data_IF_893032753523
#
_entry.id   IF_893032753523
#
_cell.length_a   1.000
_cell.length_b   1.000
_cell.length_c   1.000
_cell.angle_alpha   90.00
_cell.angle_beta   90.00
_cell.angle_gamma   90.00
#
_symmetry.space_group_name_H-M   'P 1'
#
loop_
_entity.id
_entity.type
_entity.pdbx_description
1 polymer ?
2 water ?
#
# COMPACT_ATOMS: atom_id res chain seq x y z
N UNK A 2 6.37 -13.94 27.57
CA UNK A 2 7.20 -12.76 27.36
C UNK A 2 6.40 -11.50 27.03
N UNK A 3 6.69 -10.42 27.76
CA UNK A 3 5.94 -9.16 27.65
C UNK A 3 6.59 -8.29 26.57
N UNK A 4 5.76 -7.77 25.67
CA UNK A 4 6.21 -6.86 24.63
C UNK A 4 5.51 -5.52 24.86
N UNK A 5 6.28 -4.45 24.97
CA UNK A 5 5.72 -3.14 25.27
C UNK A 5 6.09 -2.14 24.19
N UNK A 6 5.12 -1.46 23.67
CA UNK A 6 5.39 -0.44 22.65
C UNK A 6 5.53 0.93 23.31
N UNK A 7 6.30 1.84 22.73
CA UNK A 7 6.52 3.15 23.37
C UNK A 7 5.24 3.96 23.50
N UNK A 8 5.30 4.92 24.43
CA UNK A 8 4.14 5.72 24.80
C UNK A 8 3.66 6.57 23.62
N UNK A 9 4.60 7.08 22.82
CA UNK A 9 4.28 7.95 21.68
C UNK A 9 3.96 7.19 20.40
N UNK A 10 4.00 5.86 20.44
CA UNK A 10 3.76 5.03 19.26
C UNK A 10 2.34 5.22 18.76
N UNK A 11 2.18 5.45 17.46
CA UNK A 11 0.87 5.74 16.89
C UNK A 11 0.23 4.47 16.32
N UNK A 12 -1.05 4.30 16.61
CA UNK A 12 -1.79 3.12 16.17
C UNK A 12 -2.79 3.53 15.11
N UNK A 13 -2.87 2.74 14.05
CA UNK A 13 -3.82 3.02 12.99
C UNK A 13 -4.37 1.75 12.38
N UNK A 14 -5.34 1.96 11.47
CA UNK A 14 -5.83 0.97 10.53
C UNK A 14 -5.85 1.63 9.16
N UNK A 15 -5.91 0.80 8.12
CA UNK A 15 -5.77 1.29 6.76
C UNK A 15 -6.82 0.63 5.87
N UNK A 16 -7.28 1.40 4.88
CA UNK A 16 -8.13 0.92 3.79
C UNK A 16 -7.68 1.58 2.49
N UNK A 17 -8.35 1.22 1.39
CA UNK A 17 -8.17 1.86 0.09
C UNK A 17 -9.53 2.08 -0.57
N UNK A 18 -9.65 3.18 -1.32
CA UNK A 18 -10.95 3.63 -1.83
C UNK A 18 -11.66 2.55 -2.64
N UNK A 19 -11.02 2.04 -3.70
CA UNK A 19 -11.74 1.08 -4.53
C UNK A 19 -12.04 -0.21 -3.77
N UNK A 20 -11.28 -0.51 -2.73
CA UNK A 20 -11.47 -1.78 -2.03
C UNK A 20 -12.72 -1.76 -1.15
N UNK A 21 -13.14 -0.60 -0.65
CA UNK A 21 -14.25 -0.55 0.31
C UNK A 21 -15.44 0.30 -0.14
N UNK A 22 -15.21 1.33 -0.97
CA UNK A 22 -16.19 2.40 -1.13
C UNK A 22 -17.48 1.93 -1.82
N UNK A 23 -17.35 1.24 -2.95
CA UNK A 23 -18.54 0.99 -3.74
C UNK A 23 -19.05 2.27 -4.39
N UNK A 24 -20.35 2.31 -4.65
CA UNK A 24 -20.97 3.48 -5.30
C UNK A 24 -20.17 3.89 -6.54
N UNK A 25 -19.83 2.90 -7.35
CA UNK A 25 -18.81 3.10 -8.36
C UNK A 25 -19.27 4.00 -9.50
N UNK A 26 -20.58 4.11 -9.73
CA UNK A 26 -21.12 4.97 -10.77
C UNK A 26 -22.18 5.90 -10.20
N UNK A 27 -21.95 6.41 -8.99
CA UNK A 27 -22.86 7.35 -8.35
C UNK A 27 -22.15 8.66 -8.09
N UNK A 28 -22.95 9.71 -7.96
CA UNK A 28 -22.48 11.05 -7.61
C UNK A 28 -21.29 11.47 -8.48
N UNK A 29 -21.37 11.15 -9.77
CA UNK A 29 -20.46 11.69 -10.75
C UNK A 29 -19.14 10.96 -10.90
N UNK A 30 -18.93 9.85 -10.19
CA UNK A 30 -17.63 9.18 -10.24
C UNK A 30 -17.41 8.58 -11.62
N UNK A 31 -16.22 8.84 -12.20
CA UNK A 31 -15.83 8.20 -13.43
C UNK A 31 -15.17 6.84 -13.20
N UNK A 32 -15.07 6.08 -14.27
CA UNK A 32 -14.50 4.74 -14.18
C UNK A 32 -13.01 4.79 -13.93
N UNK A 33 -12.51 3.83 -13.13
CA UNK A 33 -11.08 3.62 -13.01
C UNK A 33 -10.68 2.38 -13.80
N UNK A 34 -9.35 2.21 -13.94
CA UNK A 34 -8.85 1.00 -14.59
C UNK A 34 -9.25 -0.26 -13.83
N UNK A 35 -9.55 -0.16 -12.52
CA UNK A 35 -9.97 -1.34 -11.78
C UNK A 35 -11.45 -1.66 -12.00
N UNK A 36 -12.28 -0.64 -12.28
CA UNK A 36 -13.63 -0.91 -12.77
C UNK A 36 -13.58 -1.70 -14.07
N UNK A 37 -12.78 -1.21 -15.03
CA UNK A 37 -12.62 -1.87 -16.32
C UNK A 37 -12.09 -3.29 -16.15
N UNK A 38 -11.02 -3.44 -15.37
CA UNK A 38 -10.35 -4.72 -15.23
C UNK A 38 -11.26 -5.75 -14.55
N UNK A 39 -11.90 -5.36 -13.44
CA UNK A 39 -12.71 -6.35 -12.72
C UNK A 39 -13.98 -6.73 -13.48
N UNK A 40 -14.39 -5.95 -14.47
CA UNK A 40 -15.49 -6.37 -15.32
C UNK A 40 -15.03 -7.11 -16.56
N UNK A 41 -13.74 -7.31 -16.72
CA UNK A 41 -13.22 -8.08 -17.84
C UNK A 41 -13.22 -9.57 -17.51
N UNK A 42 -13.75 -10.41 -18.40
CA UNK A 42 -13.81 -11.85 -18.10
C UNK A 42 -12.44 -12.42 -17.78
N UNK A 43 -12.38 -13.17 -16.67
CA UNK A 43 -11.20 -13.95 -16.33
C UNK A 43 -10.12 -13.24 -15.55
N UNK A 44 -10.29 -11.95 -15.25
CA UNK A 44 -9.25 -11.19 -14.59
C UNK A 44 -9.33 -11.23 -13.07
N UNK A 45 -10.54 -11.36 -12.49
CA UNK A 45 -10.73 -11.37 -11.06
C UNK A 45 -11.42 -12.67 -10.67
N UNK A 46 -10.94 -13.27 -9.59
CA UNK A 46 -11.50 -14.53 -9.15
C UNK A 46 -13.00 -14.38 -8.87
N UNK A 47 -13.77 -15.38 -9.31
CA UNK A 47 -15.23 -15.43 -9.16
C UNK A 47 -15.94 -14.30 -9.87
N UNK A 48 -15.26 -13.55 -10.73
CA UNK A 48 -15.89 -12.40 -11.36
C UNK A 48 -16.29 -11.30 -10.39
N UNK A 49 -15.63 -11.22 -9.25
CA UNK A 49 -15.93 -10.13 -8.32
C UNK A 49 -15.48 -8.79 -8.90
N UNK A 50 -16.10 -7.71 -8.42
CA UNK A 50 -15.73 -6.36 -8.78
C UNK A 50 -16.01 -5.45 -7.59
N UNK A 51 -15.57 -4.21 -7.69
CA UNK A 51 -15.79 -3.26 -6.62
C UNK A 51 -17.00 -2.36 -6.79
N UNK A 52 -18.04 -2.82 -7.49
CA UNK A 52 -19.23 -1.99 -7.71
C UNK A 52 -19.86 -1.58 -6.38
N UNK A 53 -20.03 -2.53 -5.48
CA UNK A 53 -20.61 -2.29 -4.15
C UNK A 53 -19.57 -2.39 -3.04
N UNK A 54 -18.78 -3.47 -3.03
CA UNK A 54 -17.70 -3.67 -2.03
C UNK A 54 -18.32 -3.62 -0.63
N UNK A 55 -17.80 -2.80 0.28
CA UNK A 55 -18.39 -2.65 1.60
C UNK A 55 -19.39 -1.52 1.65
N UNK A 56 -19.63 -0.83 0.53
CA UNK A 56 -20.54 0.32 0.48
C UNK A 56 -20.13 1.38 1.48
N UNK A 57 -18.82 1.54 1.72
CA UNK A 57 -18.35 2.52 2.68
C UNK A 57 -18.52 3.96 2.22
N UNK A 58 -18.76 4.19 0.92
CA UNK A 58 -19.14 5.54 0.49
C UNK A 58 -20.37 6.02 1.23
N UNK A 59 -21.38 5.17 1.35
CA UNK A 59 -22.59 5.50 2.09
C UNK A 59 -22.40 5.33 3.60
N UNK A 60 -21.85 4.18 4.03
CA UNK A 60 -21.79 3.82 5.44
C UNK A 60 -20.55 4.34 6.14
N UNK A 61 -19.96 5.45 5.68
CA UNK A 61 -18.69 5.89 6.24
C UNK A 61 -18.82 6.30 7.70
N UNK A 62 -20.02 6.71 8.13
CA UNK A 62 -20.19 7.05 9.55
C UNK A 62 -20.21 5.81 10.42
N UNK A 63 -20.81 4.72 9.93
CA UNK A 63 -20.74 3.45 10.65
C UNK A 63 -19.30 2.96 10.76
N UNK A 64 -18.50 3.14 9.69
CA UNK A 64 -17.09 2.76 9.75
C UNK A 64 -16.31 3.66 10.69
N UNK A 65 -16.63 4.96 10.72
CA UNK A 65 -15.91 5.85 11.63
C UNK A 65 -16.24 5.52 13.08
N UNK A 66 -17.46 5.08 13.36
CA UNK A 66 -17.78 4.70 14.73
C UNK A 66 -16.97 3.47 15.15
N UNK A 67 -16.76 2.53 14.21
CA UNK A 67 -15.91 1.37 14.46
C UNK A 67 -14.52 1.79 14.89
N UNK A 68 -13.97 2.84 14.27
CA UNK A 68 -12.62 3.26 14.58
C UNK A 68 -12.51 4.02 15.89
N UNK A 69 -13.55 4.77 16.28
CA UNK A 69 -13.48 5.44 17.58
C UNK A 69 -13.53 4.43 18.72
N UNK A 70 -14.35 3.38 18.59
CA UNK A 70 -14.35 2.30 19.58
C UNK A 70 -13.00 1.59 19.61
N UNK A 71 -12.44 1.32 18.43
CA UNK A 71 -11.13 0.67 18.34
C UNK A 71 -10.05 1.51 19.01
N UNK A 72 -10.17 2.85 18.96
CA UNK A 72 -9.24 3.70 19.66
C UNK A 72 -8.01 4.12 18.90
N UNK A 73 -7.98 3.91 17.57
CA UNK A 73 -6.77 4.22 16.81
C UNK A 73 -6.48 5.71 16.84
N UNK A 74 -5.21 6.06 16.67
CA UNK A 74 -4.80 7.45 16.56
C UNK A 74 -4.96 7.99 15.14
N UNK A 75 -4.73 7.15 14.13
CA UNK A 75 -4.68 7.58 12.73
C UNK A 75 -5.46 6.60 11.89
N UNK A 76 -6.09 7.11 10.84
CA UNK A 76 -6.78 6.28 9.86
C UNK A 76 -6.16 6.56 8.51
N UNK A 77 -5.62 5.51 7.88
CA UNK A 77 -5.09 5.58 6.53
C UNK A 77 -6.18 5.17 5.56
N UNK A 78 -6.50 6.05 4.61
CA UNK A 78 -7.49 5.80 3.58
C UNK A 78 -6.93 6.37 2.28
N UNK A 79 -7.63 6.13 1.17
CA UNK A 79 -7.22 6.77 -0.07
C UNK A 79 -8.38 7.51 -0.71
N UNK A 80 -8.03 8.49 -1.54
CA UNK A 80 -9.00 9.26 -2.32
C UNK A 80 -9.07 8.67 -3.71
N UNK A 81 -10.29 8.41 -4.19
CA UNK A 81 -10.53 7.96 -5.56
C UNK A 81 -10.35 9.13 -6.53
N UNK A 82 -9.22 9.15 -7.22
CA UNK A 82 -8.96 10.15 -8.26
C UNK A 82 -10.13 10.33 -9.23
N UNK A 83 -10.72 9.28 -9.82
CA UNK A 83 -11.86 9.49 -10.72
C UNK A 83 -13.13 9.92 -10.01
N UNK A 84 -13.15 9.96 -8.68
CA UNK A 84 -14.25 10.57 -7.96
C UNK A 84 -14.10 12.08 -7.84
N UNK A 85 -12.87 12.58 -7.88
CA UNK A 85 -12.60 14.01 -7.90
C UNK A 85 -12.59 14.55 -9.33
N UNK A 86 -11.86 13.87 -10.23
CA UNK A 86 -11.75 14.23 -11.65
C UNK A 86 -12.20 13.03 -12.47
N UNK A 87 -13.48 12.94 -12.81
CA UNK A 87 -13.97 11.76 -13.54
C UNK A 87 -13.22 11.43 -14.83
N UNK A 88 -12.58 12.42 -15.46
CA UNK A 88 -11.77 12.18 -16.64
C UNK A 88 -10.27 12.22 -16.33
N UNK A 89 -9.91 12.39 -15.06
CA UNK A 89 -8.52 12.53 -14.66
C UNK A 89 -8.03 13.95 -14.65
N UNK A 90 -8.68 14.84 -15.40
CA UNK A 90 -8.27 16.23 -15.56
C UNK A 90 -9.53 17.10 -15.61
N UNK A 91 -9.32 18.41 -15.72
CA UNK A 91 -10.39 19.32 -16.03
C UNK A 91 -11.34 19.56 -14.89
N UNK A 92 -12.64 19.36 -15.15
CA UNK A 92 -13.67 19.80 -14.19
C UNK A 92 -13.72 18.91 -12.95
N UNK A 93 -13.76 19.55 -11.78
CA UNK A 93 -13.96 18.85 -10.52
C UNK A 93 -15.39 18.33 -10.44
N UNK A 94 -15.54 17.11 -9.93
CA UNK A 94 -16.86 16.56 -9.61
C UNK A 94 -17.18 16.96 -8.18
N UNK A 95 -18.15 17.87 -8.02
CA UNK A 95 -18.36 18.51 -6.72
C UNK A 95 -18.85 17.52 -5.67
N UNK A 96 -19.75 16.61 -6.04
CA UNK A 96 -20.28 15.67 -5.06
C UNK A 96 -19.17 14.76 -4.52
N UNK A 97 -18.24 14.34 -5.38
CA UNK A 97 -17.13 13.54 -4.92
C UNK A 97 -16.20 14.32 -4.00
N UNK A 98 -15.93 15.58 -4.33
CA UNK A 98 -15.06 16.38 -3.49
C UNK A 98 -15.71 16.67 -2.15
N UNK A 99 -17.03 16.84 -2.13
CA UNK A 99 -17.67 17.11 -0.85
C UNK A 99 -17.79 15.85 0.00
N UNK A 100 -17.88 14.69 -0.64
CA UNK A 100 -17.86 13.45 0.12
C UNK A 100 -16.63 13.37 1.02
N UNK A 101 -15.45 13.59 0.44
CA UNK A 101 -14.23 13.52 1.24
C UNK A 101 -14.11 14.67 2.23
N UNK A 102 -14.76 15.80 1.95
CA UNK A 102 -14.80 16.85 2.98
C UNK A 102 -15.68 16.42 4.14
N UNK A 103 -16.84 15.83 3.86
CA UNK A 103 -17.68 15.31 4.95
C UNK A 103 -16.97 14.22 5.73
N UNK A 104 -16.24 13.35 5.02
CA UNK A 104 -15.51 12.27 5.66
C UNK A 104 -14.41 12.81 6.60
N UNK A 105 -13.51 13.63 6.05
CA UNK A 105 -12.37 14.09 6.84
C UNK A 105 -12.83 14.89 8.05
N UNK A 106 -13.89 15.69 7.89
CA UNK A 106 -14.34 16.50 9.01
C UNK A 106 -14.93 15.63 10.12
N UNK A 107 -15.72 14.62 9.74
CA UNK A 107 -16.28 13.68 10.71
C UNK A 107 -15.19 12.85 11.37
N UNK A 108 -14.13 12.50 10.62
CA UNK A 108 -12.97 11.83 11.21
C UNK A 108 -12.37 12.68 12.32
N UNK A 109 -12.02 13.92 12.00
CA UNK A 109 -11.39 14.81 12.98
C UNK A 109 -12.34 15.07 14.15
N UNK A 110 -13.64 15.18 13.86
CA UNK A 110 -14.61 15.36 14.93
C UNK A 110 -14.52 14.23 15.94
N UNK A 111 -14.34 13.00 15.48
CA UNK A 111 -14.23 11.84 16.34
C UNK A 111 -12.81 11.63 16.87
N UNK A 112 -11.92 12.61 16.72
CA UNK A 112 -10.60 12.54 17.30
C UNK A 112 -9.57 11.70 16.57
N UNK A 113 -9.73 11.50 15.26
CA UNK A 113 -8.84 10.63 14.49
C UNK A 113 -8.10 11.47 13.45
N UNK A 114 -6.77 11.41 13.45
CA UNK A 114 -6.02 12.09 12.41
C UNK A 114 -6.14 11.33 11.10
N UNK A 115 -6.30 12.03 9.97
CA UNK A 115 -6.28 11.35 8.67
C UNK A 115 -4.87 11.19 8.12
N UNK A 116 -4.64 10.04 7.52
CA UNK A 116 -3.51 9.85 6.62
C UNK A 116 -4.07 9.50 5.25
N UNK A 117 -3.70 10.27 4.24
CA UNK A 117 -4.32 10.20 2.94
C UNK A 117 -3.35 9.64 1.92
N UNK A 118 -3.76 8.57 1.25
CA UNK A 118 -3.03 8.05 0.10
C UNK A 118 -3.64 8.66 -1.16
N UNK A 119 -2.86 9.46 -1.89
CA UNK A 119 -3.40 10.11 -3.07
C UNK A 119 -3.69 9.10 -4.19
N UNK A 120 -2.80 8.13 -4.40
CA UNK A 120 -2.97 7.13 -5.45
C UNK A 120 -2.87 5.71 -4.90
N UNK A 121 -4.01 5.04 -4.78
CA UNK A 121 -4.02 3.63 -4.43
C UNK A 121 -4.70 2.83 -5.55
N UNK A 122 -4.19 3.00 -6.79
CA UNK A 122 -4.29 2.11 -7.94
C UNK A 122 -5.48 2.39 -8.84
N UNK A 123 -6.36 3.31 -8.49
CA UNK A 123 -7.58 3.51 -9.27
C UNK A 123 -7.37 4.67 -10.26
N UNK A 124 -6.50 4.42 -11.25
CA UNK A 124 -6.26 5.44 -12.27
C UNK A 124 -7.52 5.67 -13.10
N UNK A 125 -7.92 6.91 -13.34
CA UNK A 125 -9.07 7.17 -14.23
C UNK A 125 -8.89 6.48 -15.57
N UNK A 126 -9.94 5.77 -15.99
CA UNK A 126 -9.89 5.08 -17.27
C UNK A 126 -9.66 6.05 -18.43
N UNK A 127 -10.14 7.29 -18.31
CA UNK A 127 -9.88 8.28 -19.35
C UNK A 127 -8.39 8.48 -19.57
N UNK A 128 -7.60 8.46 -18.48
CA UNK A 128 -6.16 8.60 -18.62
C UNK A 128 -5.49 7.32 -19.11
N UNK A 129 -6.03 6.15 -18.74
CA UNK A 129 -5.50 4.91 -19.32
C UNK A 129 -5.75 4.88 -20.83
N UNK A 130 -6.84 5.49 -21.29
CA UNK A 130 -7.14 5.53 -22.71
C UNK A 130 -6.06 6.23 -23.52
N UNK A 131 -5.32 7.17 -22.93
CA UNK A 131 -4.23 7.83 -23.61
C UNK A 131 -2.87 7.24 -23.23
N UNK A 132 -2.86 5.99 -22.72
CA UNK A 132 -1.63 5.30 -22.38
C UNK A 132 -1.36 5.18 -20.89
N UNK A 133 -2.13 5.86 -20.03
CA UNK A 133 -1.97 5.69 -18.60
C UNK A 133 -0.62 6.18 -18.13
N UNK A 134 -0.06 5.47 -17.14
CA UNK A 134 1.21 5.90 -16.57
C UNK A 134 2.35 5.86 -17.56
N UNK A 135 2.19 5.21 -18.72
CA UNK A 135 3.23 5.26 -19.74
C UNK A 135 3.32 6.63 -20.37
N UNK A 136 2.28 7.45 -20.24
CA UNK A 136 2.19 8.76 -20.88
C UNK A 136 2.53 9.83 -19.86
N UNK A 137 3.60 10.59 -20.12
CA UNK A 137 4.06 11.57 -19.15
C UNK A 137 3.05 12.69 -18.92
N UNK A 138 2.03 12.82 -19.77
CA UNK A 138 0.92 13.71 -19.43
C UNK A 138 0.14 13.21 -18.21
N UNK A 139 0.05 11.89 -18.03
CA UNK A 139 -0.66 11.36 -16.86
C UNK A 139 0.13 11.65 -15.59
N UNK A 140 1.45 11.64 -15.67
CA UNK A 140 2.27 12.08 -14.55
C UNK A 140 1.92 13.51 -14.18
N UNK A 141 1.90 14.40 -15.17
CA UNK A 141 1.52 15.77 -14.88
C UNK A 141 0.09 15.86 -14.35
N UNK A 142 -0.81 15.04 -14.89
CA UNK A 142 -2.17 15.06 -14.37
C UNK A 142 -2.23 14.65 -12.90
N UNK A 143 -1.33 13.76 -12.47
CA UNK A 143 -1.27 13.39 -11.05
C UNK A 143 -0.85 14.57 -10.19
N UNK A 144 0.15 15.34 -10.64
CA UNK A 144 0.60 16.50 -9.88
C UNK A 144 -0.54 17.51 -9.73
N UNK A 145 -1.23 17.80 -10.84
CA UNK A 145 -2.34 18.74 -10.77
C UNK A 145 -3.45 18.24 -9.86
N UNK A 146 -3.73 16.94 -9.89
CA UNK A 146 -4.71 16.35 -8.99
C UNK A 146 -4.24 16.45 -7.54
N UNK A 147 -2.99 16.05 -7.27
CA UNK A 147 -2.47 16.15 -5.91
C UNK A 147 -2.48 17.60 -5.43
N UNK A 148 -2.10 18.53 -6.30
CA UNK A 148 -2.10 19.94 -5.95
C UNK A 148 -3.49 20.42 -5.56
N UNK A 149 -4.49 20.06 -6.36
CA UNK A 149 -5.87 20.37 -5.99
C UNK A 149 -6.19 19.84 -4.59
N UNK A 150 -5.83 18.59 -4.32
CA UNK A 150 -6.19 17.97 -3.05
C UNK A 150 -5.40 18.59 -1.91
N UNK A 151 -4.12 18.90 -2.13
CA UNK A 151 -3.32 19.57 -1.11
C UNK A 151 -3.98 20.86 -0.65
N UNK A 152 -4.24 21.78 -1.59
CA UNK A 152 -4.88 23.05 -1.27
C UNK A 152 -6.24 22.82 -0.61
N UNK A 153 -6.99 21.86 -1.13
CA UNK A 153 -8.34 21.61 -0.64
C UNK A 153 -8.37 21.14 0.82
N UNK A 154 -7.27 20.58 1.33
CA UNK A 154 -7.27 19.94 2.64
C UNK A 154 -6.14 20.42 3.54
N UNK A 155 -5.51 21.56 3.21
CA UNK A 155 -4.29 22.00 3.89
C UNK A 155 -4.48 22.14 5.40
N UNK A 156 -5.69 22.40 5.87
CA UNK A 156 -5.89 22.47 7.30
C UNK A 156 -6.03 21.14 8.00
N UNK A 157 -6.61 20.14 7.32
CA UNK A 157 -7.22 18.98 7.96
C UNK A 157 -6.39 17.70 7.85
N UNK A 158 -5.78 17.44 6.70
CA UNK A 158 -4.98 16.24 6.48
C UNK A 158 -3.51 16.64 6.59
N UNK A 159 -2.81 16.09 7.59
CA UNK A 159 -1.41 16.43 7.82
C UNK A 159 -0.45 15.29 7.59
N UNK A 160 -0.92 14.13 7.12
CA UNK A 160 -0.04 13.03 6.75
C UNK A 160 -0.48 12.52 5.38
N UNK A 161 0.46 12.43 4.46
CA UNK A 161 0.18 12.23 3.05
C UNK A 161 1.06 11.13 2.48
N UNK A 162 0.47 10.25 1.68
CA UNK A 162 1.22 9.27 0.88
C UNK A 162 0.93 9.54 -0.58
N UNK A 163 1.99 9.70 -1.38
CA UNK A 163 1.80 9.90 -2.81
C UNK A 163 1.33 8.64 -3.52
N UNK A 164 2.23 7.66 -3.65
CA UNK A 164 1.99 6.45 -4.43
C UNK A 164 2.07 5.25 -3.49
N UNK A 165 1.02 4.41 -3.47
CA UNK A 165 1.02 3.16 -2.71
C UNK A 165 1.56 2.02 -3.57
N UNK A 166 2.63 1.36 -3.09
CA UNK A 166 3.19 0.16 -3.72
C UNK A 166 3.46 0.34 -5.21
N UNK A 167 4.42 1.18 -5.60
CA UNK A 167 4.72 1.35 -7.04
C UNK A 167 5.11 0.06 -7.71
N UNK A 168 5.64 -0.92 -6.95
CA UNK A 168 6.00 -2.20 -7.55
C UNK A 168 4.77 -2.88 -8.13
N UNK A 169 3.65 -2.78 -7.42
CA UNK A 169 2.43 -3.41 -7.92
C UNK A 169 1.90 -2.65 -9.14
N UNK A 170 1.88 -1.32 -9.06
CA UNK A 170 1.34 -0.50 -10.15
C UNK A 170 2.10 -0.77 -11.44
N UNK A 171 3.41 -0.95 -11.34
CA UNK A 171 4.25 -1.13 -12.54
C UNK A 171 4.37 -2.60 -12.92
N UNK A 172 5.16 -3.36 -12.18
CA UNK A 172 5.50 -4.72 -12.60
C UNK A 172 4.30 -5.69 -12.50
N UNK A 173 3.61 -5.70 -11.36
CA UNK A 173 2.49 -6.64 -11.22
C UNK A 173 1.38 -6.33 -12.22
N UNK A 174 1.21 -5.06 -12.57
CA UNK A 174 0.14 -4.63 -13.46
C UNK A 174 0.50 -4.64 -14.93
N UNK A 175 1.79 -4.45 -15.29
CA UNK A 175 2.16 -4.25 -16.68
C UNK A 175 3.17 -5.25 -17.20
N UNK A 176 3.80 -6.03 -16.32
CA UNK A 176 4.67 -7.11 -16.75
C UNK A 176 4.02 -8.47 -16.53
N UNK A 177 3.56 -8.73 -15.31
CA UNK A 177 2.85 -9.98 -15.04
C UNK A 177 1.38 -9.92 -15.47
N UNK A 178 0.80 -8.73 -15.56
CA UNK A 178 -0.55 -8.58 -16.04
C UNK A 178 -1.62 -9.05 -15.09
N UNK A 179 -1.32 -9.17 -13.80
CA UNK A 179 -2.25 -9.71 -12.82
C UNK A 179 -3.13 -8.65 -12.18
N UNK A 180 -2.69 -7.40 -12.18
CA UNK A 180 -3.43 -6.25 -11.71
C UNK A 180 -3.74 -5.30 -12.86
N UNK A 181 -4.73 -4.43 -12.64
CA UNK A 181 -5.13 -3.50 -13.69
C UNK A 181 -3.98 -2.56 -14.04
N UNK A 182 -3.76 -2.26 -15.34
CA UNK A 182 -4.63 -2.59 -16.49
C UNK A 182 -4.36 -3.93 -17.16
N UNK A 183 -3.38 -4.70 -16.69
CA UNK A 183 -3.22 -6.06 -17.16
C UNK A 183 -2.33 -6.28 -18.38
N UNK A 184 -1.24 -5.53 -18.49
CA UNK A 184 -0.36 -5.69 -19.64
C UNK A 184 0.76 -6.70 -19.32
N UNK A 185 1.45 -7.16 -20.37
CA UNK A 185 2.53 -8.16 -20.24
C UNK A 185 3.75 -7.67 -21.04
N UNK A 186 4.43 -6.65 -20.55
CA UNK A 186 5.57 -6.12 -21.30
C UNK A 186 6.58 -5.50 -20.34
N UNK A 187 7.78 -6.08 -20.30
CA UNK A 187 8.76 -5.69 -19.30
C UNK A 187 9.21 -4.24 -19.49
N UNK A 188 9.53 -3.86 -20.73
CA UNK A 188 9.96 -2.48 -20.98
C UNK A 188 8.91 -1.49 -20.51
N UNK A 189 7.64 -1.75 -20.82
CA UNK A 189 6.55 -0.88 -20.37
C UNK A 189 6.54 -0.79 -18.84
N UNK A 190 6.65 -1.92 -18.14
CA UNK A 190 6.63 -1.88 -16.69
C UNK A 190 7.83 -1.10 -16.15
N UNK A 191 9.01 -1.32 -16.72
CA UNK A 191 10.21 -0.61 -16.27
C UNK A 191 10.03 0.89 -16.43
N UNK A 192 9.50 1.32 -17.57
CA UNK A 192 9.30 2.75 -17.77
C UNK A 192 8.20 3.29 -16.87
N UNK A 193 7.12 2.52 -16.68
CA UNK A 193 6.06 2.97 -15.79
C UNK A 193 6.57 3.13 -14.37
N UNK A 194 7.45 2.22 -13.91
CA UNK A 194 8.01 2.36 -12.56
C UNK A 194 8.76 3.69 -12.42
N UNK A 195 9.53 4.07 -13.44
CA UNK A 195 10.21 5.37 -13.42
C UNK A 195 9.21 6.51 -13.36
N UNK A 196 8.14 6.44 -14.15
CA UNK A 196 7.15 7.51 -14.16
C UNK A 196 6.47 7.67 -12.80
N UNK A 197 6.23 6.56 -12.09
CA UNK A 197 5.62 6.66 -10.76
C UNK A 197 6.55 7.38 -9.78
N UNK A 198 7.84 7.10 -9.85
CA UNK A 198 8.76 7.81 -8.98
C UNK A 198 8.80 9.30 -9.34
N UNK A 199 8.74 9.60 -10.64
CA UNK A 199 8.68 10.99 -11.10
C UNK A 199 7.41 11.65 -10.59
N UNK A 200 6.27 10.98 -10.75
CA UNK A 200 5.01 11.53 -10.23
C UNK A 200 5.10 11.79 -8.73
N UNK A 201 5.76 10.89 -7.98
CA UNK A 201 5.93 11.09 -6.55
C UNK A 201 6.76 12.34 -6.25
N UNK A 202 7.94 12.43 -6.85
CA UNK A 202 8.80 13.58 -6.58
C UNK A 202 8.16 14.90 -6.95
N UNK A 203 7.42 14.93 -8.06
CA UNK A 203 6.72 16.14 -8.43
C UNK A 203 5.63 16.48 -7.44
N UNK A 204 4.90 15.46 -6.95
CA UNK A 204 3.91 15.73 -5.91
C UNK A 204 4.58 16.26 -4.65
N UNK A 205 5.77 15.76 -4.32
CA UNK A 205 6.47 16.22 -3.12
C UNK A 205 6.90 17.68 -3.29
N UNK A 206 7.56 17.99 -4.41
CA UNK A 206 7.97 19.36 -4.68
C UNK A 206 6.77 20.32 -4.65
N UNK A 207 5.60 19.87 -5.11
CA UNK A 207 4.41 20.71 -5.05
C UNK A 207 4.00 20.95 -3.61
N UNK A 208 4.01 19.88 -2.82
CA UNK A 208 3.70 19.96 -1.39
C UNK A 208 4.56 21.02 -0.70
N UNK A 209 5.86 21.00 -0.96
CA UNK A 209 6.75 22.00 -0.39
C UNK A 209 6.39 23.41 -0.87
N UNK A 210 6.45 23.62 -2.19
CA UNK A 210 6.15 24.91 -2.81
C UNK A 210 4.93 25.58 -2.22
N UNK A 211 3.84 24.84 -2.11
CA UNK A 211 2.60 25.40 -1.58
C UNK A 211 2.57 25.47 -0.06
N UNK A 212 3.65 25.09 0.63
CA UNK A 212 3.66 25.19 2.08
C UNK A 212 2.51 24.50 2.78
N UNK A 213 2.07 23.35 2.23
CA UNK A 213 1.01 22.59 2.88
C UNK A 213 1.50 22.15 4.26
N UNK A 214 0.59 22.14 5.23
CA UNK A 214 0.98 21.73 6.58
C UNK A 214 1.10 20.22 6.66
N UNK A 215 2.07 19.75 7.43
CA UNK A 215 2.16 18.33 7.71
C UNK A 215 3.35 17.64 7.09
N UNK A 216 3.20 16.35 6.78
CA UNK A 216 4.32 15.57 6.29
C UNK A 216 3.88 14.63 5.17
N UNK A 217 4.83 14.29 4.31
CA UNK A 217 4.54 13.52 3.12
C UNK A 217 5.61 12.47 2.89
N UNK A 218 5.19 11.33 2.36
CA UNK A 218 6.10 10.30 1.92
C UNK A 218 5.44 9.44 0.86
N UNK A 219 5.94 8.22 0.70
CA UNK A 219 5.30 7.22 -0.14
C UNK A 219 5.34 5.88 0.58
N UNK A 220 4.74 4.85 -0.03
CA UNK A 220 4.49 3.58 0.66
C UNK A 220 4.86 2.39 -0.22
N UNK A 221 6.14 2.10 -0.37
CA UNK A 221 6.54 0.89 -1.07
C UNK A 221 6.26 -0.36 -0.23
N UNK A 222 5.98 -1.46 -0.92
CA UNK A 222 5.99 -2.75 -0.22
C UNK A 222 7.38 -3.37 -0.36
N UNK A 223 7.79 -4.13 0.65
CA UNK A 223 9.08 -4.79 0.65
C UNK A 223 8.92 -6.22 1.17
N UNK A 224 9.87 -7.07 0.81
CA UNK A 224 9.94 -8.43 1.30
C UNK A 224 11.35 -8.64 1.85
N UNK A 225 11.50 -9.60 2.76
CA UNK A 225 12.82 -10.11 3.10
C UNK A 225 13.07 -11.43 2.40
N UNK A 226 14.24 -11.55 1.77
CA UNK A 226 14.62 -12.77 1.08
C UNK A 226 16.01 -13.18 1.59
N UNK A 227 16.05 -14.28 2.35
CA UNK A 227 17.27 -14.73 3.03
C UNK A 227 18.06 -15.67 2.12
N UNK A 228 19.36 -15.44 1.91
CA UNK A 228 20.12 -16.31 1.01
C UNK A 228 20.11 -17.77 1.47
N UNK A 229 19.90 -18.66 0.50
CA UNK A 229 19.94 -20.10 0.75
C UNK A 229 21.31 -20.53 1.28
N UNK A 230 22.37 -19.91 0.78
CA UNK A 230 23.74 -20.24 1.17
C UNK A 230 24.61 -19.02 1.00
N UNK A 231 25.88 -19.14 1.43
CA UNK A 231 26.86 -18.10 1.24
C UNK A 231 27.38 -18.02 -0.20
N UNK A 232 27.06 -18.98 -1.06
CA UNK A 232 27.51 -18.93 -2.45
C UNK A 232 27.10 -17.61 -3.10
N UNK A 233 27.99 -17.06 -3.94
CA UNK A 233 27.76 -15.71 -4.46
C UNK A 233 26.49 -15.67 -5.29
N UNK A 234 26.22 -16.71 -6.08
CA UNK A 234 25.02 -16.72 -6.92
C UNK A 234 23.74 -16.64 -6.10
N UNK A 235 23.72 -17.25 -4.90
CA UNK A 235 22.56 -17.15 -4.01
C UNK A 235 22.48 -15.76 -3.39
N UNK A 236 23.63 -15.20 -3.01
CA UNK A 236 23.65 -13.83 -2.48
C UNK A 236 23.10 -12.84 -3.51
N UNK A 237 23.53 -13.00 -4.77
CA UNK A 237 23.07 -12.07 -5.81
C UNK A 237 21.59 -12.28 -6.13
N UNK A 238 21.15 -13.54 -6.19
CA UNK A 238 19.75 -13.82 -6.46
C UNK A 238 18.85 -13.11 -5.44
N UNK A 239 19.24 -13.12 -4.16
CA UNK A 239 18.44 -12.47 -3.13
C UNK A 239 18.58 -10.96 -3.22
N UNK A 240 19.78 -10.49 -3.57
CA UNK A 240 20.01 -9.08 -3.80
C UNK A 240 19.06 -8.58 -4.89
N UNK A 241 18.93 -9.32 -5.99
CA UNK A 241 17.94 -8.99 -7.00
C UNK A 241 16.52 -9.15 -6.50
N UNK A 242 16.25 -10.26 -5.79
CA UNK A 242 14.88 -10.50 -5.34
C UNK A 242 14.35 -9.40 -4.45
N UNK A 243 15.19 -8.89 -3.54
CA UNK A 243 14.79 -7.74 -2.73
C UNK A 243 15.00 -6.41 -3.46
N UNK A 244 15.96 -6.37 -4.40
CA UNK A 244 16.29 -5.12 -5.07
C UNK A 244 15.15 -4.59 -5.93
N UNK A 245 14.30 -5.49 -6.45
CA UNK A 245 13.14 -5.04 -7.22
C UNK A 245 12.13 -4.30 -6.36
N UNK A 246 12.12 -4.55 -5.05
CA UNK A 246 11.27 -3.79 -4.14
C UNK A 246 12.00 -2.63 -3.50
N UNK A 247 13.25 -2.84 -3.08
CA UNK A 247 13.91 -1.86 -2.22
C UNK A 247 14.79 -0.94 -3.05
N UNK A 248 15.97 -1.42 -3.48
CA UNK A 248 16.92 -0.52 -4.15
C UNK A 248 16.30 0.17 -5.37
N UNK A 249 15.49 -0.56 -6.16
CA UNK A 249 14.90 0.00 -7.38
C UNK A 249 13.98 1.19 -7.08
N UNK A 250 13.28 1.18 -5.96
CA UNK A 250 12.33 2.24 -5.65
C UNK A 250 12.80 3.17 -4.55
N UNK A 251 13.86 2.80 -3.82
CA UNK A 251 14.43 3.63 -2.75
C UNK A 251 15.65 4.42 -3.20
N UNK A 252 16.56 3.79 -3.97
CA UNK A 252 17.75 4.50 -4.42
C UNK A 252 17.42 5.77 -5.21
N UNK A 253 16.44 5.78 -6.13
CA UNK A 253 16.12 7.06 -6.81
C UNK A 253 15.62 8.12 -5.85
N UNK A 254 14.83 7.74 -4.84
CA UNK A 254 14.29 8.73 -3.92
C UNK A 254 15.38 9.23 -2.96
N UNK A 255 16.20 8.32 -2.45
CA UNK A 255 17.16 8.68 -1.41
C UNK A 255 18.54 9.01 -1.93
N UNK A 256 18.98 8.37 -3.00
CA UNK A 256 20.33 8.56 -3.52
C UNK A 256 20.36 9.20 -4.90
N UNK A 257 19.19 9.49 -5.50
CA UNK A 257 19.14 10.09 -6.82
C UNK A 257 19.69 9.23 -7.95
N UNK A 258 19.56 7.91 -7.85
CA UNK A 258 20.18 6.99 -8.80
C UNK A 258 19.34 5.72 -8.85
N UNK A 259 19.36 5.04 -10.02
CA UNK A 259 18.89 3.66 -10.03
C UNK A 259 20.06 2.73 -9.74
N UNK A 260 19.82 1.64 -9.01
CA UNK A 260 20.93 0.74 -8.67
C UNK A 260 21.49 0.08 -9.92
N UNK A 261 22.82 0.04 -10.02
CA UNK A 261 23.44 -0.43 -11.24
C UNK A 261 23.23 -1.93 -11.44
N UNK A 262 23.18 -2.72 -10.35
CA UNK A 262 23.01 -4.15 -10.54
C UNK A 262 21.63 -4.46 -11.12
N UNK A 263 20.61 -3.67 -10.77
CA UNK A 263 19.31 -3.88 -11.38
C UNK A 263 19.27 -3.37 -12.82
N UNK A 264 19.88 -2.19 -13.07
CA UNK A 264 19.92 -1.65 -14.43
C UNK A 264 20.56 -2.64 -15.39
N UNK A 265 21.70 -3.22 -14.99
CA UNK A 265 22.41 -4.17 -15.83
C UNK A 265 21.60 -5.43 -16.07
N UNK A 266 20.93 -5.93 -15.02
CA UNK A 266 20.09 -7.12 -15.17
C UNK A 266 18.94 -6.85 -16.14
N UNK A 267 18.26 -5.71 -15.96
CA UNK A 267 17.17 -5.35 -16.88
C UNK A 267 17.66 -5.22 -18.32
N UNK A 268 18.83 -4.58 -18.49
CA UNK A 268 19.40 -4.38 -19.82
C UNK A 268 19.62 -5.71 -20.53
N UNK A 269 20.27 -6.65 -19.84
CA UNK A 269 20.46 -8.00 -20.39
C UNK A 269 19.14 -8.65 -20.78
N UNK A 270 18.03 -8.19 -20.22
CA UNK A 270 16.71 -8.71 -20.55
C UNK A 270 15.91 -7.75 -21.41
N UNK A 271 16.56 -6.74 -21.99
CA UNK A 271 15.92 -5.95 -23.02
C UNK A 271 15.07 -4.80 -22.52
N UNK A 272 15.41 -4.21 -21.39
CA UNK A 272 14.62 -3.13 -20.87
C UNK A 272 15.53 -2.11 -20.20
N UNK A 273 15.25 -0.84 -20.47
CA UNK A 273 16.00 0.29 -19.92
C UNK A 273 14.98 1.37 -19.60
N UNK A 274 14.93 1.90 -18.39
CA UNK A 274 13.95 2.96 -18.11
C UNK A 274 14.25 4.17 -18.98
N UNK A 275 13.20 4.74 -19.56
CA UNK A 275 13.35 5.95 -20.37
C UNK A 275 13.41 7.15 -19.42
N UNK A 276 14.62 7.57 -19.12
CA UNK A 276 14.88 8.65 -18.17
C UNK A 276 15.17 9.92 -18.98
N UNK A 277 14.38 10.96 -18.76
CA UNK A 277 14.61 12.24 -19.41
C UNK A 277 15.39 13.16 -18.48
N UNK A 278 16.02 14.18 -19.08
CA UNK A 278 16.89 15.05 -18.31
C UNK A 278 16.10 15.81 -17.24
N UNK A 279 16.71 15.92 -16.07
CA UNK A 279 16.02 16.46 -14.91
C UNK A 279 15.14 15.49 -14.16
N UNK A 280 14.94 14.26 -14.65
CA UNK A 280 14.06 13.32 -13.97
C UNK A 280 14.61 12.92 -12.61
N UNK A 281 15.89 12.55 -12.56
CA UNK A 281 16.47 12.05 -11.31
C UNK A 281 16.52 13.12 -10.24
N UNK A 282 16.85 14.37 -10.63
CA UNK A 282 16.82 15.45 -9.66
C UNK A 282 15.43 15.68 -9.13
N UNK A 283 14.40 15.48 -9.97
CA UNK A 283 13.03 15.67 -9.49
C UNK A 283 12.57 14.51 -8.61
N UNK A 284 13.02 13.30 -8.89
CA UNK A 284 12.63 12.15 -8.08
C UNK A 284 13.15 12.31 -6.64
N UNK A 285 14.44 12.69 -6.52
CA UNK A 285 15.14 12.69 -5.23
C UNK A 285 14.79 13.85 -4.31
N UNK A 286 13.54 14.31 -4.31
CA UNK A 286 13.12 15.29 -3.32
C UNK A 286 13.21 14.70 -1.92
N UNK A 287 13.62 15.47 -0.92
CA UNK A 287 13.55 14.99 0.46
C UNK A 287 12.11 14.74 0.89
N UNK A 288 11.89 13.62 1.58
CA UNK A 288 10.58 13.27 2.11
C UNK A 288 10.68 13.23 3.63
N UNK A 289 9.53 13.34 4.28
CA UNK A 289 9.49 13.40 5.73
C UNK A 289 9.52 12.02 6.38
N UNK A 290 8.88 11.04 5.74
CA UNK A 290 8.82 9.67 6.25
C UNK A 290 8.66 8.73 5.07
N UNK A 291 8.89 7.45 5.33
CA UNK A 291 8.59 6.42 4.36
C UNK A 291 7.56 5.48 4.98
N UNK A 292 6.55 5.11 4.19
CA UNK A 292 5.57 4.16 4.64
C UNK A 292 6.05 2.79 4.20
N UNK A 293 6.19 1.85 5.13
CA UNK A 293 6.60 0.49 4.78
C UNK A 293 5.36 -0.40 4.79
N UNK A 294 5.09 -1.05 3.68
CA UNK A 294 4.10 -2.11 3.59
C UNK A 294 4.84 -3.44 3.62
N UNK A 295 4.56 -4.28 4.61
CA UNK A 295 5.26 -5.55 4.72
C UNK A 295 4.26 -6.67 5.03
N UNK A 296 4.39 -7.78 4.34
CA UNK A 296 3.56 -8.94 4.61
C UNK A 296 4.35 -10.23 4.73
N UNK A 297 5.44 -10.39 3.97
CA UNK A 297 5.95 -11.74 3.79
C UNK A 297 7.43 -11.72 3.40
N UNK A 298 8.01 -12.92 3.38
CA UNK A 298 9.38 -13.12 2.95
C UNK A 298 9.64 -14.59 2.71
N UNK A 299 10.90 -14.90 2.44
CA UNK A 299 11.26 -16.29 2.11
C UNK A 299 12.79 -16.42 2.12
N UNK A 300 13.24 -17.62 1.78
CA UNK A 300 14.64 -17.91 1.50
C UNK A 300 14.79 -17.99 -0.01
N UNK A 301 15.83 -17.37 -0.55
CA UNK A 301 16.02 -17.29 -1.99
C UNK A 301 17.26 -18.08 -2.44
N UNK A 302 17.09 -18.84 -3.52
CA UNK A 302 18.16 -19.65 -4.10
C UNK A 302 18.28 -19.29 -5.57
N UNK A 303 19.51 -19.09 -6.05
CA UNK A 303 19.71 -18.87 -7.47
C UNK A 303 19.17 -20.05 -8.27
N UNK A 304 18.43 -19.74 -9.34
CA UNK A 304 17.90 -20.75 -10.24
C UNK A 304 17.63 -20.07 -11.58
N UNK A 305 18.33 -20.49 -12.64
CA UNK A 305 18.24 -19.76 -13.90
C UNK A 305 16.84 -19.82 -14.52
N UNK A 306 16.00 -20.78 -14.12
CA UNK A 306 14.64 -20.87 -14.63
C UNK A 306 13.59 -20.25 -13.72
N UNK A 307 14.00 -19.55 -12.66
CA UNK A 307 13.03 -19.01 -11.68
C UNK A 307 12.69 -17.56 -12.03
N UNK A 308 11.96 -17.41 -13.12
CA UNK A 308 11.47 -16.09 -13.49
C UNK A 308 12.57 -15.17 -13.99
N UNK A 309 12.17 -13.91 -14.19
CA UNK A 309 13.07 -12.89 -14.72
C UNK A 309 14.30 -12.72 -13.83
N UNK A 310 14.10 -12.65 -12.51
CA UNK A 310 15.21 -12.37 -11.60
C UNK A 310 16.03 -13.60 -11.25
N UNK A 311 15.61 -14.78 -11.71
CA UNK A 311 16.33 -16.03 -11.51
C UNK A 311 16.61 -16.29 -10.04
N UNK A 312 15.57 -16.17 -9.22
CA UNK A 312 15.65 -16.50 -7.80
C UNK A 312 14.43 -17.33 -7.43
N UNK A 313 14.69 -18.50 -6.87
CA UNK A 313 13.64 -19.41 -6.42
C UNK A 313 13.35 -19.12 -4.95
N UNK A 314 12.11 -18.73 -4.65
CA UNK A 314 11.74 -18.41 -3.30
C UNK A 314 11.21 -19.67 -2.61
N UNK A 315 11.78 -19.99 -1.44
CA UNK A 315 11.58 -21.29 -0.81
C UNK A 315 10.96 -21.07 0.56
N UNK A 316 9.92 -21.84 0.85
CA UNK A 316 9.33 -21.93 2.18
C UNK A 316 10.11 -23.01 2.93
N UNK A 317 11.00 -22.59 3.83
CA UNK A 317 11.91 -23.54 4.50
C UNK A 317 11.26 -24.02 5.79
N UNK A 318 10.00 -23.67 5.99
CA UNK A 318 9.29 -24.06 7.19
C UNK A 318 8.44 -22.97 7.82
N UNK A 319 7.91 -22.04 7.03
CA UNK A 319 7.02 -21.03 7.58
C UNK A 319 5.57 -21.50 7.52
N UNK A 320 4.77 -21.10 8.50
CA UNK A 320 3.33 -21.10 8.35
C UNK A 320 2.94 -20.16 7.20
N UNK A 321 1.76 -20.40 6.62
CA UNK A 321 1.24 -19.54 5.57
C UNK A 321 -0.16 -19.06 5.93
N UNK A 322 -0.51 -17.87 5.45
CA UNK A 322 -1.86 -17.36 5.61
C UNK A 322 -2.79 -18.03 4.59
N UNK A 323 -4.09 -17.70 4.64
CA UNK A 323 -5.05 -18.36 3.75
C UNK A 323 -4.90 -17.93 2.29
N UNK A 324 -4.15 -16.85 2.02
CA UNK A 324 -3.80 -16.49 0.66
C UNK A 324 -2.47 -17.09 0.25
N UNK A 325 -1.82 -17.81 1.15
CA UNK A 325 -0.63 -18.55 0.81
C UNK A 325 0.68 -17.86 1.08
N UNK A 326 0.68 -16.73 1.79
CA UNK A 326 1.92 -15.98 2.00
C UNK A 326 2.66 -16.47 3.24
N UNK A 327 3.97 -16.69 3.10
CA UNK A 327 4.81 -17.05 4.23
C UNK A 327 4.69 -16.05 5.36
N UNK A 328 4.60 -16.56 6.57
CA UNK A 328 4.60 -15.77 7.78
C UNK A 328 6.04 -15.79 8.30
N UNK A 329 6.71 -14.64 8.29
CA UNK A 329 8.15 -14.58 8.49
C UNK A 329 8.48 -13.31 9.28
N UNK A 330 8.06 -13.26 10.55
CA UNK A 330 8.27 -12.04 11.34
C UNK A 330 9.74 -11.69 11.55
N UNK A 331 10.63 -12.67 11.61
CA UNK A 331 12.06 -12.33 11.67
C UNK A 331 12.52 -11.60 10.42
N UNK A 332 11.93 -11.93 9.26
CA UNK A 332 12.22 -11.18 8.03
C UNK A 332 11.82 -9.73 8.13
N UNK A 333 10.71 -9.45 8.83
CA UNK A 333 10.27 -8.08 9.05
C UNK A 333 11.33 -7.29 9.81
N UNK A 334 11.84 -7.88 10.88
CA UNK A 334 12.91 -7.24 11.64
C UNK A 334 14.13 -6.99 10.77
N UNK A 335 14.53 -8.00 9.98
CA UNK A 335 15.73 -7.86 9.16
C UNK A 335 15.55 -6.82 8.05
N UNK A 336 14.36 -6.76 7.43
CA UNK A 336 14.22 -5.83 6.31
C UNK A 336 14.23 -4.38 6.81
N UNK A 337 13.66 -4.12 7.98
CA UNK A 337 13.72 -2.77 8.53
C UNK A 337 15.15 -2.37 8.85
N UNK A 338 15.97 -3.32 9.30
CA UNK A 338 17.38 -3.05 9.52
C UNK A 338 18.09 -2.72 8.22
N UNK A 339 17.80 -3.48 7.17
CA UNK A 339 18.39 -3.23 5.86
C UNK A 339 18.09 -1.80 5.42
N UNK A 340 16.84 -1.39 5.57
CA UNK A 340 16.41 -0.07 5.12
C UNK A 340 17.07 1.01 5.97
N UNK A 341 17.09 0.84 7.29
CA UNK A 341 17.73 1.81 8.17
C UNK A 341 19.22 1.94 7.85
N UNK A 342 19.90 0.82 7.58
CA UNK A 342 21.33 0.85 7.33
C UNK A 342 21.66 1.51 5.99
N UNK A 343 20.78 1.39 4.99
CA UNK A 343 21.07 1.90 3.66
C UNK A 343 20.56 3.32 3.44
N UNK A 344 19.51 3.73 4.14
CA UNK A 344 18.88 5.01 3.87
C UNK A 344 18.78 5.93 5.08
N UNK A 345 19.31 5.52 6.23
CA UNK A 345 19.38 6.42 7.37
C UNK A 345 18.17 6.37 8.27
N UNK A 346 18.15 7.32 9.21
CA UNK A 346 17.18 7.37 10.29
C UNK A 346 15.88 8.06 9.88
N UNK A 347 15.49 7.94 8.62
CA UNK A 347 14.23 8.59 8.22
C UNK A 347 13.09 8.00 9.04
N UNK A 348 12.11 8.80 9.47
CA UNK A 348 10.94 8.24 10.15
C UNK A 348 10.23 7.20 9.30
N UNK A 349 9.71 6.17 9.96
CA UNK A 349 9.03 5.07 9.30
C UNK A 349 7.67 4.87 9.95
N UNK A 350 6.63 4.82 9.13
CA UNK A 350 5.36 4.25 9.54
C UNK A 350 5.23 2.90 8.85
N UNK A 351 4.73 1.91 9.59
CA UNK A 351 4.30 0.67 8.94
C UNK A 351 2.91 0.94 8.40
N UNK A 352 2.81 1.32 7.13
CA UNK A 352 1.54 1.77 6.59
C UNK A 352 0.63 0.62 6.18
N UNK A 353 1.15 -0.61 6.11
CA UNK A 353 0.34 -1.81 5.96
C UNK A 353 1.05 -3.03 6.56
N UNK A 354 0.28 -3.84 7.30
CA UNK A 354 0.73 -5.15 7.77
C UNK A 354 -0.53 -5.88 8.23
N UNK A 355 -0.71 -7.12 7.81
CA UNK A 355 -1.93 -7.85 8.15
C UNK A 355 -1.88 -9.22 7.50
N UNK A 356 -2.97 -9.96 7.69
CA UNK A 356 -2.98 -11.36 7.29
C UNK A 356 -4.33 -11.75 6.72
N UNK A 357 -4.32 -12.59 5.71
CA UNK A 357 -5.54 -13.15 5.16
C UNK A 357 -5.91 -14.41 5.94
N UNK A 358 -7.05 -14.37 6.61
CA UNK A 358 -7.64 -15.55 7.22
C UNK A 358 -9.12 -15.48 6.95
N UNK A 359 -9.67 -16.54 6.38
CA UNK A 359 -11.03 -16.51 5.85
C UNK A 359 -12.00 -17.14 6.85
N UNK A 360 -12.03 -16.54 8.05
CA UNK A 360 -12.84 -17.05 9.14
C UNK A 360 -14.24 -16.46 9.06
N UNK A 361 -15.22 -17.30 9.34
CA UNK A 361 -16.63 -16.96 9.16
C UNK A 361 -17.29 -16.62 10.50
N UNK A 362 -18.47 -16.02 10.41
CA UNK A 362 -19.25 -15.72 11.61
C UNK A 362 -19.94 -16.98 12.08
N UNK A 363 -19.73 -17.34 13.35
CA UNK A 363 -20.40 -18.47 13.97
C UNK A 363 -20.92 -18.01 15.31
N UNK A 364 -22.25 -18.09 15.49
CA UNK A 364 -22.91 -17.60 16.70
C UNK A 364 -22.54 -16.14 16.97
N UNK A 365 -22.51 -15.33 15.91
CA UNK A 365 -22.19 -13.92 16.06
C UNK A 365 -20.75 -13.61 16.42
N UNK A 366 -19.85 -14.59 16.36
CA UNK A 366 -18.45 -14.39 16.70
C UNK A 366 -17.56 -14.83 15.53
N UNK A 367 -16.43 -14.14 15.36
CA UNK A 367 -15.39 -14.57 14.40
C UNK A 367 -14.13 -14.86 15.19
N UNK A 368 -13.75 -16.14 15.26
CA UNK A 368 -12.60 -16.55 16.07
C UNK A 368 -11.36 -16.61 15.17
N UNK A 369 -10.79 -15.44 14.90
CA UNK A 369 -9.64 -15.36 13.98
C UNK A 369 -8.34 -15.27 14.77
N UNK A 370 -8.07 -16.32 15.54
CA UNK A 370 -6.87 -16.34 16.39
C UNK A 370 -5.58 -16.39 15.57
N UNK A 371 -5.64 -16.95 14.35
CA UNK A 371 -4.48 -16.86 13.47
C UNK A 371 -4.09 -15.42 13.18
N UNK A 372 -5.09 -14.54 12.96
CA UNK A 372 -4.78 -13.14 12.70
C UNK A 372 -4.19 -12.46 13.93
N UNK A 373 -4.75 -12.72 15.11
CA UNK A 373 -4.17 -12.20 16.35
C UNK A 373 -2.70 -12.62 16.46
N UNK A 374 -2.40 -13.88 16.18
CA UNK A 374 -1.02 -14.35 16.31
C UNK A 374 -0.11 -13.66 15.31
N UNK A 375 -0.60 -13.46 14.09
CA UNK A 375 0.18 -12.73 13.09
C UNK A 375 0.51 -11.33 13.58
N UNK A 376 -0.49 -10.62 14.11
CA UNK A 376 -0.27 -9.25 14.56
C UNK A 376 0.69 -9.19 15.75
N UNK A 377 0.52 -10.11 16.72
CA UNK A 377 1.47 -10.25 17.81
C UNK A 377 2.90 -10.36 17.32
N UNK A 378 3.10 -11.25 16.34
CA UNK A 378 4.45 -11.57 15.87
C UNK A 378 5.08 -10.38 15.16
N UNK A 379 4.29 -9.63 14.40
CA UNK A 379 4.91 -8.53 13.66
C UNK A 379 5.06 -7.29 14.52
N UNK A 380 4.18 -7.11 15.51
CA UNK A 380 4.39 -6.04 16.48
C UNK A 380 5.60 -6.33 17.34
N UNK A 381 5.89 -7.61 17.59
CA UNK A 381 7.12 -7.97 18.29
C UNK A 381 8.34 -7.58 17.47
N UNK A 382 8.34 -7.88 16.17
CA UNK A 382 9.45 -7.47 15.31
C UNK A 382 9.65 -5.96 15.30
N UNK A 383 8.55 -5.21 15.39
CA UNK A 383 8.62 -3.75 15.43
C UNK A 383 9.24 -3.29 16.74
N UNK A 384 8.85 -3.91 17.85
CA UNK A 384 9.49 -3.60 19.13
C UNK A 384 10.99 -3.90 19.08
N UNK A 385 11.37 -5.05 18.51
CA UNK A 385 12.79 -5.36 18.37
C UNK A 385 13.49 -4.31 17.50
N UNK A 386 12.82 -3.87 16.44
CA UNK A 386 13.40 -2.88 15.52
C UNK A 386 13.61 -1.54 16.21
N UNK A 387 12.62 -1.08 16.97
CA UNK A 387 12.76 0.16 17.72
C UNK A 387 13.93 0.07 18.70
N UNK A 388 14.09 -1.07 19.38
CA UNK A 388 15.19 -1.22 20.32
C UNK A 388 16.53 -1.25 19.61
N UNK A 389 16.56 -1.74 18.38
CA UNK A 389 17.76 -1.73 17.58
C UNK A 389 18.04 -0.34 17.00
N UNK A 390 17.08 0.58 17.12
CA UNK A 390 17.27 1.97 16.75
C UNK A 390 16.57 2.42 15.50
N UNK A 391 15.71 1.59 14.91
CA UNK A 391 14.97 2.00 13.73
C UNK A 391 13.87 2.97 14.14
N UNK A 392 13.69 4.03 13.34
CA UNK A 392 12.90 5.19 13.73
C UNK A 392 11.42 5.00 13.39
N UNK A 393 10.82 3.99 14.00
CA UNK A 393 9.45 3.58 13.69
C UNK A 393 8.47 4.41 14.52
N UNK A 394 7.54 5.09 13.84
CA UNK A 394 6.62 5.99 14.53
C UNK A 394 5.23 5.41 14.76
N UNK A 395 4.83 4.40 14.00
CA UNK A 395 3.47 3.90 14.17
C UNK A 395 3.22 2.72 13.28
N UNK A 396 2.01 2.17 13.42
CA UNK A 396 1.63 0.90 12.83
C UNK A 396 0.18 0.99 12.36
N UNK A 397 -0.06 0.61 11.11
CA UNK A 397 -1.40 0.58 10.53
C UNK A 397 -1.74 -0.87 10.22
N UNK A 398 -2.73 -1.42 10.91
CA UNK A 398 -3.21 -2.75 10.57
C UNK A 398 -3.99 -2.70 9.26
N UNK A 399 -3.63 -3.58 8.32
CA UNK A 399 -4.43 -3.86 7.14
C UNK A 399 -5.26 -5.10 7.42
N UNK A 400 -6.59 -4.98 7.44
CA UNK A 400 -7.36 -3.76 7.15
C UNK A 400 -8.47 -3.60 8.20
N UNK A 401 -9.07 -2.40 8.27
CA UNK A 401 -10.25 -2.25 9.13
C UNK A 401 -11.33 -3.26 8.77
N UNK A 402 -11.67 -3.38 7.48
CA UNK A 402 -12.76 -4.20 7.01
C UNK A 402 -12.27 -5.23 6.02
N UNK A 403 -12.90 -6.41 6.02
CA UNK A 403 -12.82 -7.27 4.86
C UNK A 403 -13.23 -6.47 3.64
N UNK A 404 -12.58 -6.72 2.49
CA UNK A 404 -12.81 -5.84 1.35
C UNK A 404 -12.46 -6.56 0.06
N UNK A 405 -12.51 -5.81 -1.05
CA UNK A 405 -12.22 -6.34 -2.38
C UNK A 405 -10.71 -6.47 -2.52
N UNK A 406 -10.19 -7.70 -2.46
CA UNK A 406 -8.74 -7.91 -2.50
C UNK A 406 -8.25 -8.15 -3.93
N UNK A 407 -8.43 -7.12 -4.76
CA UNK A 407 -7.86 -7.02 -6.11
C UNK A 407 -8.16 -8.28 -6.91
N UNK A 408 -7.17 -8.94 -7.53
CA UNK A 408 -7.47 -10.07 -8.40
C UNK A 408 -8.02 -11.28 -7.64
N UNK A 409 -7.93 -11.28 -6.31
CA UNK A 409 -8.53 -12.36 -5.53
C UNK A 409 -10.00 -12.14 -5.23
N UNK A 410 -10.51 -10.93 -5.45
CA UNK A 410 -11.93 -10.67 -5.18
C UNK A 410 -12.21 -10.63 -3.69
N UNK A 411 -13.42 -11.03 -3.31
CA UNK A 411 -13.84 -10.97 -1.91
C UNK A 411 -13.46 -12.20 -1.10
N UNK A 412 -12.89 -13.23 -1.73
CA UNK A 412 -12.66 -14.47 -1.03
C UNK A 412 -11.48 -14.42 -0.04
N UNK A 413 -10.60 -13.43 -0.15
CA UNK A 413 -9.43 -13.34 0.73
C UNK A 413 -9.63 -12.19 1.71
N UNK A 414 -10.03 -12.53 2.94
CA UNK A 414 -10.40 -11.55 3.96
C UNK A 414 -9.17 -11.13 4.77
N UNK A 415 -8.97 -9.82 4.92
CA UNK A 415 -7.89 -9.23 5.69
C UNK A 415 -8.37 -8.42 6.88
N UNK A 416 -9.68 -8.35 7.12
CA UNK A 416 -10.19 -7.33 8.01
C UNK A 416 -10.12 -7.70 9.48
N UNK A 417 -10.14 -6.66 10.30
CA UNK A 417 -10.48 -6.80 11.72
C UNK A 417 -11.99 -6.90 11.90
N UNK A 418 -12.76 -6.41 10.95
CA UNK A 418 -14.23 -6.45 10.98
C UNK A 418 -14.71 -7.30 9.81
N UNK A 419 -15.50 -8.31 10.12
CA UNK A 419 -16.04 -9.17 9.08
C UNK A 419 -17.15 -8.44 8.32
N UNK A 420 -17.20 -8.66 7.01
CA UNK A 420 -18.22 -8.07 6.15
C UNK A 420 -18.97 -9.19 5.46
N UNK A 421 -20.29 -9.21 5.65
CA UNK A 421 -21.14 -10.03 4.81
C UNK A 421 -21.36 -9.27 3.51
N UNK A 422 -20.80 -9.75 2.41
CA UNK A 422 -20.87 -8.93 1.21
C UNK A 422 -22.22 -9.01 0.52
N UNK A 423 -23.09 -9.93 0.93
CA UNK A 423 -24.48 -9.96 0.48
C UNK A 423 -25.34 -8.94 1.22
N UNK A 424 -25.14 -8.79 2.52
CA UNK A 424 -25.96 -7.90 3.34
C UNK A 424 -25.25 -6.64 3.78
N UNK A 425 -23.93 -6.55 3.59
CA UNK A 425 -23.09 -5.45 4.04
C UNK A 425 -23.08 -5.31 5.57
N UNK A 426 -23.54 -6.32 6.28
CA UNK A 426 -23.46 -6.31 7.74
C UNK A 426 -22.02 -6.43 8.24
N UNK A 427 -21.68 -5.60 9.23
CA UNK A 427 -20.39 -5.64 9.91
C UNK A 427 -20.46 -6.52 11.17
N UNK A 428 -19.42 -7.33 11.39
CA UNK A 428 -19.27 -8.12 12.62
C UNK A 428 -17.83 -8.02 13.10
N UNK A 429 -17.62 -7.39 14.25
CA UNK A 429 -16.28 -7.30 14.83
C UNK A 429 -15.69 -8.68 15.09
N UNK A 430 -14.46 -8.91 14.63
CA UNK A 430 -13.80 -10.18 14.84
C UNK A 430 -13.08 -10.17 16.19
N UNK A 431 -12.62 -11.36 16.61
CA UNK A 431 -11.80 -11.41 17.82
C UNK A 431 -10.59 -10.50 17.68
N UNK A 432 -10.01 -10.39 16.46
CA UNK A 432 -8.83 -9.56 16.31
C UNK A 432 -9.15 -8.08 16.52
N UNK A 433 -10.38 -7.66 16.22
CA UNK A 433 -10.77 -6.29 16.53
C UNK A 433 -10.70 -6.03 18.03
N UNK A 434 -11.29 -6.93 18.83
CA UNK A 434 -11.27 -6.75 20.27
C UNK A 434 -9.84 -6.86 20.82
N UNK A 435 -9.05 -7.77 20.27
CA UNK A 435 -7.64 -7.87 20.68
C UNK A 435 -6.90 -6.57 20.38
N UNK A 436 -7.00 -6.09 19.13
CA UNK A 436 -6.30 -4.86 18.75
C UNK A 436 -6.73 -3.69 19.62
N UNK A 437 -8.03 -3.61 19.92
CA UNK A 437 -8.57 -2.57 20.82
C UNK A 437 -7.87 -2.60 22.18
N UNK A 438 -7.72 -3.79 22.75
CA UNK A 438 -7.03 -3.87 24.04
C UNK A 438 -5.57 -3.46 23.91
N UNK A 439 -4.90 -3.92 22.86
CA UNK A 439 -3.48 -3.66 22.68
C UNK A 439 -3.23 -2.18 22.41
N UNK A 440 -4.12 -1.55 21.64
CA UNK A 440 -3.95 -0.12 21.36
C UNK A 440 -4.05 0.67 22.66
N UNK A 441 -4.99 0.29 23.54
CA UNK A 441 -5.11 0.98 24.82
C UNK A 441 -3.97 0.62 25.77
N UNK A 442 -3.73 -0.68 26.00
CA UNK A 442 -2.73 -1.08 26.99
C UNK A 442 -1.31 -0.77 26.51
N UNK A 443 -1.07 -0.88 25.20
CA UNK A 443 0.25 -0.72 24.57
C UNK A 443 1.23 -1.83 24.95
N UNK A 444 0.74 -2.96 25.44
CA UNK A 444 1.60 -4.12 25.66
C UNK A 444 0.77 -5.37 25.42
N UNK A 445 1.46 -6.49 25.19
CA UNK A 445 0.85 -7.81 25.10
C UNK A 445 1.92 -8.83 25.48
N UNK A 446 1.55 -10.11 25.45
CA UNK A 446 2.48 -11.18 25.78
C UNK A 446 2.68 -12.13 24.60
#
# INVERSE_FOLDING_TARGET
MAIIQLPKDFQWGVATAAYQIEGAYNEDGRGLSIWDTFSHTPGKVRNGDNGDIACDSYHRYKEDIKLMKELGVDIYRFSISWPRIFPTGRGPVNSKGLEFYHHFVDELIANGIEPMCTLYHWDLPQSLQDIGGWANREVVEAFVEYSTFIFKEFNGKIKKWITINEPWCISFLSNYEGKHAPGNHNLQLAVTISHHLLLAHGKAVKAFRNLGIEGEIGYAPNVEWIEPFSSKQEDQDACHRGMGIFIEWFFDPVFKGKYPDFMLDWFEQNGAVPEIQEGDMQMISQPIDFVGINFYTGSVGRYNKEAGLLEVEKINIGYQTTDIGWNIYPEGFYKVLNKINNQYGNIPIYITENGACYNDEVINGRVKDEGRIEYLKQHLTSIRRSIETGVNIKGYFAWSLLDNFEWAEGYDMRFGLVHINFHTLERTKKDSYYWYKKIVRNRWFEI
#
